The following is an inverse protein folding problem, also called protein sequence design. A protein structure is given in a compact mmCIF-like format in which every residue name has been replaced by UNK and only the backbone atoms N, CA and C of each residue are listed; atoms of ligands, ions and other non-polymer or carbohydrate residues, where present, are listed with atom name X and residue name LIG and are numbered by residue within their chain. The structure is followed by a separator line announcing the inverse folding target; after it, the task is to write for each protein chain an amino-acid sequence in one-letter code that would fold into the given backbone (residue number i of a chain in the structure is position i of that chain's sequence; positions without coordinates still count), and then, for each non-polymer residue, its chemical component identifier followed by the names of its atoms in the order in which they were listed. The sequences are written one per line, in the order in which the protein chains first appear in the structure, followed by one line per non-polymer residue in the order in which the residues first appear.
data_IF_439002807903
#
_entry.id   IF_439002807903
#
_cell.length_a   1.000
_cell.length_b   1.000
_cell.length_c   1.000
_cell.angle_alpha   90.00
_cell.angle_beta   90.00
_cell.angle_gamma   90.00
#
_symmetry.space_group_name_H-M   'P 1'
#
loop_
_entity.id
_entity.type
_entity.pdbx_description
1 polymer ?
#
# COMPACT_ATOMS: atom_id res chain seq x y z
N UNK A 1 -14.21 -5.64 19.40
CA UNK A 1 -13.89 -6.67 18.85
C UNK A 1 -13.53 -7.68 19.29
N UNK A 2 -13.19 -8.81 19.03
CA UNK A 2 -13.05 -9.69 20.28
C UNK A 2 -11.88 -10.56 19.47
N UNK A 3 -10.89 -11.37 20.68
CA UNK A 3 -9.62 -12.22 19.70
C UNK A 3 -10.42 -13.78 20.07
N UNK A 4 -10.08 -14.15 19.07
CA UNK A 4 -10.07 -15.64 19.26
C UNK A 4 -10.19 -16.43 20.41
N UNK A 5 -8.84 -15.67 21.66
CA UNK A 5 -9.28 -16.04 22.88
C UNK A 5 -10.94 -16.11 23.31
N UNK A 6 -10.88 -14.85 23.43
CA UNK A 6 -12.26 -14.47 24.37
C UNK A 6 -13.66 -13.82 23.19
N UNK A 7 -13.74 -14.76 22.24
CA UNK A 7 -14.74 -14.99 20.89
C UNK A 7 -16.12 -15.84 21.66
N UNK A 8 -17.42 -15.18 21.52
CA UNK A 8 -18.40 -16.05 22.07
C UNK A 8 -19.90 -15.63 20.82
N UNK A 9 -19.86 -16.97 20.26
CA UNK A 9 -20.64 -16.87 18.99
C UNK A 9 -20.92 -16.41 17.76
N UNK A 10 -21.55 -15.32 17.12
CA UNK A 10 -20.94 -14.46 15.81
C UNK A 10 -19.47 -13.59 15.73
N UNK A 11 -19.01 -13.55 17.23
CA UNK A 11 -17.55 -12.57 17.03
C UNK A 11 -16.99 -13.49 17.00
N UNK A 12 -16.53 -14.81 16.83
CA UNK A 12 -15.89 -15.79 16.53
C UNK A 12 -15.12 -15.99 15.18
N UNK A 13 -16.14 -15.67 14.14
CA UNK A 13 -16.37 -15.63 12.55
C UNK A 13 -15.86 -14.70 12.60
N UNK A 14 -16.00 -13.32 13.00
CA UNK A 14 -15.64 -12.23 12.38
C UNK A 14 -13.64 -11.83 13.15
N UNK A 15 -13.42 -12.49 14.29
CA UNK A 15 -12.06 -13.06 14.52
C UNK A 15 -11.51 -13.95 13.96
N UNK A 16 -12.15 -15.14 13.39
CA UNK A 16 -11.43 -16.10 12.88
C UNK A 16 -10.82 -15.24 10.90
N UNK A 17 -12.19 -14.59 10.80
CA UNK A 17 -12.03 -13.88 9.34
C UNK A 17 -10.72 -12.87 9.22
N UNK A 18 -10.38 -12.16 10.65
CA UNK A 18 -9.60 -11.33 10.78
C UNK A 18 -8.33 -11.72 11.14
N UNK A 19 -8.01 -12.83 11.50
CA UNK A 19 -6.75 -13.42 11.56
C UNK A 19 -6.42 -13.79 10.30
N UNK A 20 -7.47 -14.66 9.81
CA UNK A 20 -7.04 -14.86 7.99
C UNK A 20 -6.36 -13.44 7.23
N UNK A 21 -7.27 -12.78 7.61
CA UNK A 21 -6.68 -11.53 6.90
C UNK A 21 -5.13 -11.03 7.65
N UNK A 22 -5.25 -10.87 8.58
CA UNK A 22 -3.68 -10.71 9.46
C UNK A 22 -2.39 -11.44 8.68
N UNK A 23 -2.79 -13.18 9.06
CA UNK A 23 -1.85 -14.03 8.16
C UNK A 23 -0.98 -14.01 7.12
N UNK A 24 -2.46 -13.48 5.94
CA UNK A 24 -2.04 -13.37 4.47
C UNK A 24 -1.46 -12.00 4.02
N UNK A 25 -1.65 -10.53 4.58
CA UNK A 25 -1.02 -9.36 4.71
C UNK A 25 0.38 -9.98 5.29
N UNK A 26 0.44 -10.61 6.79
CA UNK A 26 2.05 -10.40 7.30
C UNK A 26 2.67 -11.91 6.04
N UNK A 27 2.12 -12.79 5.10
CA UNK A 27 3.08 -13.79 4.45
C UNK A 27 3.42 -12.91 3.35
N UNK A 28 2.97 -12.27 2.86
CA UNK A 28 2.62 -10.94 1.57
C UNK A 28 4.07 -10.12 2.39
N UNK A 29 3.71 -9.11 3.36
CA UNK A 29 5.00 -8.56 3.42
C UNK A 29 6.20 -9.03 3.94
N UNK A 30 6.36 -10.10 4.42
CA UNK A 30 7.94 -10.84 5.00
C UNK A 30 8.30 -10.79 3.34
N UNK A 31 7.40 -12.14 2.35
CA UNK A 31 7.79 -11.68 0.92
C UNK A 31 8.35 -10.81 0.58
N UNK A 32 7.90 -9.61 0.65
CA UNK A 32 7.73 -8.56 -0.26
C UNK A 32 9.47 -7.75 0.41
N UNK A 33 9.19 -7.67 2.06
CA UNK A 33 10.20 -7.06 2.62
C UNK A 33 11.97 -8.04 2.45
N UNK A 34 11.75 -9.42 1.97
CA UNK A 34 13.11 -10.00 2.11
C UNK A 34 13.91 -10.13 0.33
N UNK A 35 12.37 -9.13 -0.32
CA UNK A 35 13.31 -8.86 -1.77
C UNK A 35 13.34 -7.53 -1.74
N UNK A 36 12.81 -6.64 -1.47
CA UNK A 36 13.11 -5.46 -0.89
C UNK A 36 14.95 -5.55 -0.15
N UNK A 37 15.48 -6.54 0.57
CA UNK A 37 16.25 -6.03 1.15
C UNK A 37 17.62 -7.16 0.42
N UNK A 38 16.75 -8.11 -0.51
CA UNK A 38 17.70 -9.10 -1.38
C UNK A 38 17.97 -7.54 -2.65
N UNK A 39 17.55 -7.06 -3.29
CA UNK A 39 17.55 -6.12 -4.50
C UNK A 39 18.78 -5.75 -4.83
N UNK A 40 19.71 -6.64 -4.42
CA UNK A 40 21.60 -5.68 -5.13
C UNK A 40 21.43 -5.29 -6.23
N UNK A 41 20.30 -5.67 -7.16
CA UNK A 41 20.54 -5.03 -8.58
C UNK A 41 20.38 -4.29 -9.38
N UNK A 42 19.42 -3.60 -8.33
CA UNK A 42 18.61 -2.31 -8.70
C UNK A 42 17.71 -2.62 -9.29
N UNK A 43 16.76 -3.61 -9.00
CA UNK A 43 15.98 -4.24 -10.30
C UNK A 43 14.62 -2.92 -10.26
N UNK A 44 14.58 -2.51 -8.68
CA UNK A 44 13.26 -1.70 -8.63
C UNK A 44 13.84 -0.27 -8.52
N UNK A 45 13.49 0.71 -8.98
CA UNK A 45 13.86 1.97 -8.63
C UNK A 45 13.76 2.89 -7.54
N UNK A 46 14.26 3.61 -7.05
CA UNK A 46 14.68 3.92 -5.61
C UNK A 46 13.34 4.54 -4.83
N UNK A 47 12.39 4.88 -5.88
CA UNK A 47 11.21 5.41 -5.55
C UNK A 47 10.14 4.10 -5.25
N UNK A 48 9.99 2.90 -6.80
CA UNK A 48 9.65 1.73 -6.52
C UNK A 48 9.78 1.52 -5.01
N UNK A 49 11.13 1.72 -5.01
CA UNK A 49 11.33 0.65 -3.57
C UNK A 49 10.87 1.03 -2.06
N UNK A 50 10.76 2.40 -2.07
CA UNK A 50 10.17 3.32 -0.87
C UNK A 50 8.40 2.91 -0.86
N UNK A 51 7.64 3.33 -2.22
CA UNK A 51 6.48 3.01 -2.03
C UNK A 51 6.39 1.46 -1.77
N UNK A 52 7.08 0.30 -2.69
CA UNK A 52 6.98 -0.52 -1.94
C UNK A 52 6.85 -1.03 -0.70
N UNK A 53 8.20 -0.95 0.37
CA UNK A 53 8.71 -0.57 2.13
C UNK A 53 7.18 -0.18 2.60
N UNK A 54 6.53 1.17 1.97
CA UNK A 54 5.80 2.00 2.82
C UNK A 54 4.41 0.99 2.86
N UNK A 55 3.77 0.10 1.75
CA UNK A 55 2.40 -0.58 1.49
C UNK A 55 3.10 -2.24 2.63
N UNK A 56 3.82 -2.46 2.00
CA UNK A 56 4.36 -3.57 3.23
C UNK A 56 4.26 -3.43 4.78
N UNK A 57 4.66 -2.05 4.84
CA UNK A 57 4.45 -1.41 6.45
C UNK A 57 3.09 -1.87 6.66
N UNK A 58 2.00 -1.05 5.90
CA UNK A 58 0.67 -0.86 6.19
C UNK A 58 0.36 -2.74 6.06
N UNK A 59 0.91 -3.09 5.24
CA UNK A 59 0.29 -4.68 5.50
C UNK A 59 0.19 -4.93 6.96
N UNK A 60 1.89 -4.73 7.49
CA UNK A 60 2.33 -5.26 9.01
C UNK A 60 1.74 -4.62 9.70
N UNK A 61 0.90 -3.60 9.69
CA UNK A 61 0.11 -2.70 10.71
C UNK A 61 -1.06 -2.88 10.82
N UNK A 62 -1.57 -2.81 9.36
CA UNK A 62 -2.95 -3.52 9.37
C UNK A 62 -3.24 -5.07 10.38
N UNK A 63 -2.04 -6.09 10.00
CA UNK A 63 -1.86 -7.57 11.14
C UNK A 63 -1.73 -7.03 12.19
N UNK A 64 -1.18 -6.01 12.30
CA UNK A 64 -1.19 -5.57 14.18
C UNK A 64 -2.60 -4.84 14.62
N UNK A 65 -3.11 -4.36 13.55
CA UNK A 65 -4.10 -3.74 13.94
C UNK A 65 -5.19 -4.80 14.31
N UNK A 66 -5.14 -5.70 13.59
CA UNK A 66 -6.54 -6.88 13.83
C UNK A 66 -5.80 -7.70 14.74
N UNK A 67 -5.05 -7.44 15.28
CA UNK A 67 -4.42 -8.41 16.71
C UNK A 67 -4.49 -7.82 17.80
N UNK A 68 -4.19 -6.21 17.93
CA UNK A 68 -4.45 -5.59 19.09
C UNK A 68 -5.29 -4.96 19.10
N UNK A 69 -6.70 -5.27 19.03
CA UNK A 69 -7.99 -4.53 18.76
C UNK A 69 -8.32 -3.54 18.54
N UNK A 70 -7.64 -2.95 17.52
CA UNK A 70 -8.40 -1.89 16.78
C UNK A 70 -7.75 -0.87 16.82
N UNK A 71 -6.32 -0.94 17.75
CA UNK A 71 -5.74 0.59 18.03
C UNK A 71 -6.11 1.52 17.12
N UNK A 72 -6.24 2.89 17.90
CA UNK A 72 -6.81 4.42 16.88
C UNK A 72 -5.72 4.48 16.70
N UNK A 73 -4.27 5.03 17.35
CA UNK A 73 -3.04 5.18 16.66
C UNK A 73 -2.63 4.35 15.66
N UNK A 74 -2.78 2.89 15.52
CA UNK A 74 -2.54 1.87 14.46
C UNK A 74 -3.19 2.65 12.92
N UNK A 75 -4.99 2.61 12.78
CA UNK A 75 -5.34 2.29 11.67
C UNK A 75 -5.29 4.52 11.23
N UNK A 76 -5.20 5.62 12.04
CA UNK A 76 -4.54 6.42 12.13
C UNK A 76 -3.21 6.56 10.99
N UNK A 77 -2.21 5.64 11.39
CA UNK A 77 -0.78 5.54 11.13
C UNK A 77 -1.12 4.92 9.52
N UNK A 78 -1.95 3.73 9.40
CA UNK A 78 -2.38 3.29 8.11
C UNK A 78 -2.98 4.33 7.14
N UNK A 79 -3.87 4.87 7.56
CA UNK A 79 -4.55 6.09 6.59
C UNK A 79 -3.69 7.28 6.15
N UNK A 80 -2.71 7.73 6.88
CA UNK A 80 -1.61 8.50 6.64
C UNK A 80 -0.25 8.15 6.12
N UNK A 81 -0.04 6.48 6.29
CA UNK A 81 0.80 5.70 5.11
C UNK A 81 0.12 5.90 3.65
N UNK A 82 -1.04 5.81 4.16
CA UNK A 82 -1.83 5.49 2.55
C UNK A 82 -1.57 6.88 1.94
N UNK A 83 -1.97 7.89 2.58
CA UNK A 83 -1.57 9.34 1.82
C UNK A 83 -0.42 9.47 1.36
N UNK A 84 0.76 9.09 1.79
CA UNK A 84 1.69 9.40 1.66
C UNK A 84 2.44 8.63 0.03
N UNK A 85 1.72 7.24 0.18
CA UNK A 85 1.85 6.39 -1.00
C UNK A 85 1.03 7.19 -2.21
N UNK A 86 0.11 7.83 -2.15
CA UNK A 86 -0.45 8.20 -3.25
C UNK A 86 0.00 9.66 -3.50
N UNK A 87 0.85 10.40 -2.66
CA UNK A 87 1.68 11.30 -2.73
C UNK A 87 3.13 11.19 -3.94
N UNK A 88 3.67 9.60 -3.09
CA UNK A 88 4.69 9.01 -3.92
C UNK A 88 4.50 8.68 -5.69
N UNK A 89 3.33 7.97 -5.42
CA UNK A 89 2.38 7.67 -6.65
C UNK A 89 2.29 8.68 -7.67
N UNK A 90 1.53 9.79 -6.95
CA UNK A 90 1.70 11.14 -7.88
C UNK A 90 2.87 11.83 -8.84
N UNK A 91 3.81 11.43 -7.95
CA UNK A 91 4.95 12.03 -8.37
C UNK A 91 5.58 11.02 -9.41
N UNK A 92 5.49 9.84 -8.87
CA UNK A 92 5.60 8.68 -9.75
C UNK A 92 5.24 8.51 -11.43
N UNK A 93 4.07 9.13 -11.34
CA UNK A 93 3.48 9.25 -13.03
C UNK A 93 3.68 10.56 -13.48
N UNK A 94 3.67 11.60 -12.49
CA UNK A 94 4.56 12.80 -13.32
C UNK A 94 5.21 12.50 -13.93
N UNK A 95 6.67 11.98 -13.27
CA UNK A 95 7.89 11.88 -14.15
C UNK A 95 8.06 10.98 -15.48
N UNK A 96 6.58 10.46 -15.81
CA UNK A 96 6.25 9.83 -16.94
C UNK A 96 5.98 10.52 -18.00
N UNK A 97 5.12 11.37 -17.18
CA UNK A 97 3.69 12.33 -17.98
C UNK A 97 4.23 13.72 -18.20
N UNK A 98 5.36 14.22 -18.04
CA UNK A 98 5.27 15.49 -17.95
C UNK A 98 6.89 15.74 -18.21
N UNK A 99 7.09 17.09 -18.54
CA UNK A 99 8.34 17.70 -18.18
C UNK A 99 9.24 18.13 -17.07
N UNK A 100 10.30 18.42 -16.98
CA UNK A 100 11.14 18.66 -15.89
C UNK A 100 10.86 19.60 -15.18
N UNK A 101 10.36 21.20 -15.89
CA UNK A 101 10.46 22.21 -15.16
C UNK A 101 8.79 22.06 -14.38
N UNK A 102 7.70 21.60 -14.93
CA UNK A 102 6.59 20.90 -13.95
C UNK A 102 6.76 20.17 -12.86
N UNK A 103 7.92 18.72 -13.28
CA UNK A 103 8.50 18.02 -12.00
C UNK A 103 9.50 19.05 -10.99
N UNK A 104 9.77 19.91 -10.98
CA UNK A 104 10.25 20.83 -10.06
C UNK A 104 9.53 21.65 -9.03
N UNK A 105 8.58 22.05 -9.76
CA UNK A 105 7.27 22.63 -8.85
C UNK A 105 6.76 21.72 -7.91
N UNK A 106 6.44 20.90 -8.90
CA UNK A 106 5.64 19.74 -8.13
C UNK A 106 5.97 18.73 -7.22
N UNK A 107 7.54 18.65 -6.93
CA UNK A 107 8.21 17.67 -5.88
C UNK A 107 8.05 18.99 -5.01
N UNK A 108 8.13 19.99 -4.99
CA UNK A 108 7.83 21.10 -3.57
C UNK A 108 6.47 21.02 -3.22
N UNK A 109 5.68 21.22 -4.39
CA UNK A 109 4.06 20.92 -3.88
C UNK A 109 3.90 19.75 -2.93
N UNK A 110 4.65 18.51 -3.08
CA UNK A 110 4.44 17.22 -2.91
C UNK A 110 4.97 17.51 -1.21
N UNK A 111 5.76 17.80 -1.49
CA UNK A 111 6.72 18.04 -0.21
C UNK A 111 6.23 18.93 1.18
N UNK A 112 5.39 20.21 0.68
CA UNK A 112 4.66 20.75 1.29
C UNK A 112 3.52 19.87 2.13
N UNK A 113 2.77 19.14 1.30
CA UNK A 113 1.63 18.04 1.24
C UNK A 113 2.11 16.90 2.27
N UNK A 114 3.19 16.45 2.23
CA UNK A 114 3.65 15.81 2.91
C UNK A 114 4.41 15.96 4.26
N UNK A 115 4.66 17.35 4.41
CA UNK A 115 4.66 18.03 5.82
C UNK A 115 3.00 18.30 6.81
N UNK A 116 1.85 18.29 5.74
CA UNK A 116 0.51 18.55 6.41
C UNK A 116 0.77 17.24 6.71
N UNK A 117 0.60 16.24 5.95
CA UNK A 117 0.33 14.72 6.31
C UNK A 117 0.90 13.93 7.50
N UNK A 118 1.83 14.62 7.94
CA UNK A 118 2.81 14.35 9.22
C UNK A 118 1.81 14.88 9.95
N UNK A 119 1.89 16.76 10.02
CA UNK A 119 1.02 16.96 11.06
C UNK A 119 -0.54 16.74 11.08
N UNK A 120 -1.06 16.09 10.15
CA UNK A 120 -2.46 15.40 10.47
C UNK A 120 -2.49 13.79 11.11
N UNK A 121 -1.45 13.57 10.84
CA UNK A 121 -1.27 12.08 11.50
C UNK A 121 -0.85 12.29 13.22
N UNK A 122 -0.32 13.47 13.53
CA UNK A 122 0.32 14.03 14.59
C UNK A 122 -1.21 14.06 15.41
N UNK A 123 -1.83 14.93 14.79
CA UNK A 123 -3.15 15.61 15.34
C UNK A 123 -3.77 14.24 15.55
N UNK A 124 -4.22 13.16 14.57
CA UNK A 124 -5.18 12.08 14.94
C UNK A 124 -4.58 10.79 15.73
N UNK A 125 -3.42 10.45 15.25
CA UNK A 125 -3.19 9.60 16.33
C UNK A 125 -2.56 10.27 17.78
N UNK A 126 -2.33 11.23 18.34
CA UNK A 126 -1.40 11.41 19.61
C UNK A 126 -2.64 12.62 20.09
N UNK A 127 -3.10 13.60 19.54
CA UNK A 127 -3.64 14.58 20.32
C UNK A 127 -5.49 13.73 20.20
N UNK A 128 -6.26 13.93 19.41
CA UNK A 128 -7.40 13.23 19.21
C UNK A 128 -7.73 12.30 20.07
N UNK A 129 -6.67 11.47 20.38
CA UNK A 129 -6.98 9.98 20.81
C UNK A 129 -7.16 10.16 22.58
N UNK A 130 -6.74 10.94 22.75
CA UNK A 130 -7.07 11.36 24.47
C UNK A 130 -8.32 12.08 24.74
N UNK A 131 -9.33 12.77 23.66
CA UNK A 131 -10.05 13.45 23.97
C UNK A 131 -11.74 12.99 23.67
N UNK A 132 -12.32 12.08 23.17
CA UNK A 132 -13.18 11.44 23.45
C UNK A 132 -13.07 10.18 22.77
N UNK A 133 -14.52 9.20 23.50
CA UNK A 133 -14.45 7.63 23.53
C UNK A 133 -14.77 7.23 21.95
N UNK A 134 -15.69 7.54 21.17
CA UNK A 134 -15.53 7.19 19.71
C UNK A 134 -15.37 7.88 18.64
N UNK A 135 -15.05 6.67 17.68
CA UNK A 135 -14.49 7.61 16.19
C UNK A 135 -15.69 8.17 14.97
N UNK A 136 -16.86 7.92 14.81
CA UNK A 136 -17.12 8.23 13.26
C UNK A 136 -17.80 9.88 13.80
N UNK A 137 -17.81 10.17 15.36
CA UNK A 137 -18.24 11.59 15.12
C UNK A 137 -17.51 12.70 15.20
N UNK A 138 -15.98 11.92 14.92
CA UNK A 138 -14.83 12.70 14.92
C UNK A 138 -14.89 13.17 13.31
N UNK A 139 -14.85 14.39 12.93
CA UNK A 139 -14.35 14.51 11.41
C UNK A 139 -13.06 14.38 10.50
N UNK A 140 -12.63 14.03 11.98
CA UNK A 140 -10.81 13.51 11.39
C UNK A 140 -11.07 12.53 10.35
N UNK A 141 -11.83 11.44 10.59
CA UNK A 141 -11.21 10.12 9.70
C UNK A 141 -11.75 10.12 8.24
N UNK A 142 -13.08 11.06 8.18
CA UNK A 142 -13.81 11.88 6.75
C UNK A 142 -12.80 13.21 6.36
N UNK A 143 -12.00 13.60 7.00
CA UNK A 143 -10.60 14.45 6.44
C UNK A 143 -9.68 13.48 6.02
N UNK A 144 -9.29 12.40 6.65
CA UNK A 144 -8.80 11.52 6.12
C UNK A 144 -8.42 10.70 4.83
N UNK A 145 -9.72 10.34 4.69
CA UNK A 145 -10.24 9.63 3.92
C UNK A 145 -11.16 10.60 2.77
N UNK A 146 -11.16 11.91 2.56
CA UNK A 146 -11.78 12.72 1.70
C UNK A 146 -10.18 13.17 0.97
N UNK A 147 -9.09 13.41 1.92
CA UNK A 147 -7.53 14.06 1.44
C UNK A 147 -6.91 12.56 0.54
N UNK A 148 -7.01 11.65 0.76
CA UNK A 148 -7.01 10.28 0.13
C UNK A 148 -7.94 10.16 -1.81
N UNK A 149 -8.81 10.63 -1.16
CA UNK A 149 -9.60 10.92 -2.31
C UNK A 149 -8.98 11.19 -3.61
N UNK A 150 -9.38 12.78 -3.04
CA UNK A 150 -8.44 14.21 -3.59
C UNK A 150 -6.94 13.77 -4.07
N UNK A 151 -6.06 12.89 -4.00
CA UNK A 151 -4.74 13.05 -4.34
C UNK A 151 -5.09 11.12 -5.46
N UNK A 152 -5.97 10.76 -4.61
CA UNK A 152 -5.60 9.24 -6.00
C UNK A 152 -6.45 10.26 -7.45
N UNK A 153 -7.76 11.16 -6.95
CA UNK A 153 -8.25 11.68 -8.27
C UNK A 153 -7.10 12.11 -9.47
N UNK A 154 -5.80 13.27 -8.30
CA UNK A 154 -4.60 13.62 -9.01
C UNK A 154 -4.15 12.33 -9.80
N UNK A 155 -3.42 11.43 -8.97
CA UNK A 155 -2.81 10.44 -9.72
C UNK A 155 -3.74 9.74 -10.60
N UNK A 156 -5.00 9.83 -10.91
CA UNK A 156 -5.67 9.36 -12.25
C UNK A 156 -5.52 10.57 -13.07
N UNK A 157 -5.10 11.42 -12.50
CA UNK A 157 -5.20 12.35 -13.74
C UNK A 157 -4.22 12.36 -14.47
N UNK A 158 -2.62 12.45 -13.65
CA UNK A 158 -1.21 12.22 -14.02
C UNK A 158 -0.85 10.92 -14.63
N UNK A 159 -2.00 10.05 -14.38
CA UNK A 159 -2.06 8.43 -15.01
C UNK A 159 -2.37 8.33 -16.43
N UNK A 160 -3.47 9.51 -16.44
CA UNK A 160 -3.88 9.74 -18.38
C UNK A 160 -2.99 9.87 -19.01
N UNK A 161 -2.05 11.16 -18.38
CA UNK A 161 -1.11 11.55 -19.42
C UNK A 161 -0.39 10.86 -19.19
N UNK A 162 0.45 10.20 -18.52
CA UNK A 162 1.72 8.66 -18.42
C UNK A 162 0.79 8.09 -19.35
N UNK A 163 -0.16 7.00 -18.73
CA UNK A 163 -0.79 6.35 -20.39
C UNK A 163 -0.77 6.72 -21.54
N UNK A 164 -0.96 8.38 -22.07
CA UNK A 164 -0.89 8.52 -23.23
C UNK A 164 0.94 8.99 -23.98
N UNK A 165 1.53 9.69 -22.75
CA UNK A 165 2.80 9.32 -23.36
C UNK A 165 3.63 8.02 -23.37
N UNK A 166 2.95 7.39 -23.20
CA UNK A 166 3.28 5.41 -23.44
C UNK A 166 3.16 5.12 -24.26
N UNK A 167 1.72 5.65 -24.79
CA UNK A 167 1.02 5.28 -26.31
C UNK A 167 1.81 5.94 -27.41
N UNK A 168 2.17 7.28 -27.06
CA UNK A 168 2.95 7.76 -28.49
C UNK A 168 4.53 6.83 -28.19
N UNK A 169 4.94 6.84 -27.13
CA UNK A 169 6.29 6.08 -27.16
C UNK A 169 6.11 4.75 -28.12
N UNK A 170 4.80 4.16 -27.28
CA UNK A 170 4.87 2.70 -27.95
C UNK A 170 5.05 2.71 -30.07
N UNK A 171 4.62 3.86 -30.92
CA UNK A 171 4.43 3.76 -31.80
C UNK A 171 5.85 4.02 -32.28
N UNK A 172 6.34 4.29 -31.88
CA UNK A 172 8.31 4.54 -32.62
C UNK A 172 8.95 3.34 -32.13
N UNK A 173 8.73 2.39 -31.62
CA UNK A 173 9.43 0.95 -30.74
C UNK A 173 9.38 -0.04 -31.42
N UNK A 174 10.51 -0.76 -31.08
CA UNK A 174 10.26 -1.89 -31.73
C UNK A 174 9.44 -3.52 -31.31
N UNK A 175 8.84 -3.94 -31.39
CA UNK A 175 7.76 -5.22 -31.30
C UNK A 175 8.23 -5.63 -29.48
N UNK A 176 9.46 -6.14 -29.33
CA UNK A 176 9.78 -6.43 -28.42
C UNK A 176 9.73 -5.49 -27.22
N UNK A 177 9.56 -4.02 -27.29
CA UNK A 177 10.17 -2.95 -26.63
C UNK A 177 8.26 -2.79 -26.62
N UNK A 178 7.52 -2.54 -27.65
CA UNK A 178 6.13 -2.78 -27.91
C UNK A 178 5.23 -3.41 -26.50
N UNK A 179 5.69 -4.26 -26.22
CA UNK A 179 5.08 -5.73 -25.45
C UNK A 179 5.53 -4.93 -23.67
N UNK A 180 6.36 -4.52 -23.65
CA UNK A 180 7.05 -4.09 -22.48
C UNK A 180 6.12 -2.72 -21.98
N UNK A 181 5.57 -1.94 -22.92
CA UNK A 181 4.79 -0.51 -22.69
C UNK A 181 3.60 -1.43 -22.13
N UNK A 182 3.29 -1.54 -23.09
CA UNK A 182 1.79 -2.91 -23.28
C UNK A 182 1.24 -2.67 -21.73
N UNK A 183 2.52 -3.81 -21.13
CA UNK A 183 2.42 -4.16 -20.01
C UNK A 183 2.50 -3.32 -19.03
N UNK A 184 3.37 -2.33 -19.14
CA UNK A 184 3.71 -1.21 -17.90
C UNK A 184 2.11 -0.28 -17.91
N UNK A 185 1.77 -0.09 -19.37
CA UNK A 185 0.26 0.21 -19.41
C UNK A 185 -0.79 -0.23 -18.84
N UNK A 186 -0.73 -1.52 -18.72
CA UNK A 186 -1.86 -2.02 -17.79
C UNK A 186 -1.35 -2.02 -16.48
N UNK A 187 0.01 -2.10 -15.86
CA UNK A 187 0.14 -1.97 -14.55
C UNK A 187 -0.42 -0.71 -14.13
N UNK A 188 -0.25 0.52 -14.53
CA UNK A 188 -0.47 1.64 -14.11
C UNK A 188 -1.89 1.43 -14.21
N UNK A 189 -2.73 1.63 -15.19
CA UNK A 189 -4.67 0.79 -14.75
C UNK A 189 -4.99 -0.14 -14.13
N UNK A 190 -4.40 -0.79 -13.72
CA UNK A 190 -4.60 -1.98 -11.87
C UNK A 190 -4.47 -1.01 -10.70
N UNK A 191 -3.39 0.10 -10.81
CA UNK A 191 -3.30 0.46 -10.05
C UNK A 191 -3.88 1.54 -9.49
N UNK A 192 -4.08 2.29 -10.43
CA UNK A 192 -5.14 3.48 -10.57
C UNK A 192 -6.77 2.95 -9.85
N UNK A 193 -7.16 1.74 -10.70
CA UNK A 193 -8.68 1.11 -10.35
C UNK A 193 -8.36 1.10 -8.70
N UNK A 194 -7.96 0.24 -8.76
CA UNK A 194 -7.69 -0.29 -7.24
C UNK A 194 -7.42 0.90 -6.36
N UNK A 195 -6.84 1.85 -6.61
CA UNK A 195 -6.81 2.49 -5.39
C UNK A 195 -7.55 3.85 -5.39
N UNK A 196 -8.61 4.28 -6.47
CA UNK A 196 -9.40 4.67 -6.89
C UNK A 196 -10.97 3.85 -5.95
N UNK A 197 -10.99 2.73 -6.29
CA UNK A 197 -12.00 1.94 -5.61
C UNK A 197 -11.77 1.62 -4.04
N UNK A 198 -10.57 1.98 -3.75
CA UNK A 198 -10.97 1.77 -2.55
C UNK A 198 -10.90 2.95 -1.70
N UNK A 199 -10.09 3.97 -2.45
CA UNK A 199 -10.49 5.32 -1.69
C UNK A 199 -12.01 6.10 -2.18
N UNK A 200 -12.77 5.44 -2.87
CA UNK A 200 -14.14 6.35 -2.84
C UNK A 200 -14.41 5.26 -1.75
N UNK A 201 -14.75 3.88 -1.75
CA UNK A 201 -15.33 3.16 -0.62
C UNK A 201 -15.46 3.55 0.51
N UNK A 202 -13.92 3.87 1.01
CA UNK A 202 -13.70 4.20 2.30
C UNK A 202 -14.00 5.47 2.61
N UNK A 203 -13.83 6.36 1.56
CA UNK A 203 -14.69 7.75 2.21
C UNK A 203 -16.15 7.71 1.76
N UNK A 204 -16.65 7.10 0.98
CA UNK A 204 -18.29 6.88 1.05
C UNK A 204 -18.62 6.66 2.46
N UNK A 205 -17.99 5.25 3.20
CA UNK A 205 -18.49 4.82 4.15
C UNK A 205 -17.64 5.61 5.30
N UNK A 206 -16.64 6.16 5.43
CA UNK A 206 -16.12 7.14 6.34
C UNK A 206 -17.27 8.14 6.92
N UNK A 207 -17.61 8.95 5.08
CA UNK A 207 -19.02 9.82 5.20
C UNK A 207 -20.39 9.76 5.37
N UNK A 208 -20.71 8.49 5.08
CA UNK A 208 -21.76 7.79 5.64
C UNK A 208 -22.13 7.42 6.83
N UNK A 209 -21.05 6.77 8.06
CA UNK A 209 -21.06 6.44 8.90
C UNK A 209 -20.63 7.97 9.98
N UNK A 210 -20.42 9.14 9.42
CA UNK A 210 -20.56 10.32 10.42
C UNK A 210 -22.03 11.13 10.32
N UNK A 211 -22.60 11.04 9.02
CA UNK A 211 -23.31 11.29 8.75
C UNK A 211 -24.72 10.94 9.68
N UNK A 212 -24.58 9.21 9.99
CA UNK A 212 -25.64 8.76 10.21
C UNK A 212 -25.30 8.00 11.89
N UNK A 213 -24.62 8.53 12.39
CA UNK A 213 -24.35 7.79 13.72
C UNK A 213 -25.27 9.30 14.60
N UNK A 214 -25.88 9.54 15.23
CA UNK A 214 -26.44 10.42 15.76
C UNK A 214 -25.99 9.70 17.56
N UNK A 215 -25.72 8.99 17.81
CA UNK A 215 -25.68 8.07 19.49
C UNK A 215 -23.95 7.69 18.76
N UNK A 216 -23.24 6.97 20.04
CA UNK A 216 -22.05 6.38 20.41
C UNK A 216 -22.42 5.18 19.91
N UNK A 217 -23.84 4.04 20.47
CA UNK A 217 -24.03 3.08 19.95
C UNK A 217 -24.23 2.99 18.37
N UNK A 218 -24.44 3.87 17.60
CA UNK A 218 -24.71 3.66 16.05
C UNK A 218 -23.70 3.68 16.12
N UNK A 219 -23.06 4.63 16.23
CA UNK A 219 -21.53 4.86 16.09
C UNK A 219 -20.14 3.49 16.04
N UNK A 220 -21.19 2.66 17.33
CA UNK A 220 -19.50 1.14 17.25
C UNK A 220 -20.75 0.00 16.10
N UNK A 221 -22.08 0.46 16.13
CA UNK A 221 -22.69 -0.17 14.82
C UNK A 221 -21.98 -0.49 13.62
N UNK A 222 -21.28 0.92 13.30
CA UNK A 222 -21.07 0.80 11.84
C UNK A 222 -19.34 0.34 11.61
N UNK A 223 -18.98 0.21 12.71
CA UNK A 223 -17.46 -0.24 12.65
C UNK A 223 -17.33 -1.86 13.73
N UNK A 224 -18.16 -2.33 14.23
CA UNK A 224 -18.06 -3.49 15.03
C UNK A 224 -19.67 -4.17 14.16
N UNK A 225 -19.38 -5.88 13.85
CA UNK A 225 -20.66 -6.46 13.21
C UNK A 225 -21.43 -6.53 14.53
N UNK A 226 -22.76 -6.98 14.16
CA UNK A 226 -23.51 -7.00 15.34
C UNK A 226 -24.51 -8.23 14.85
N UNK A 227 -24.10 -8.81 13.60
CA UNK A 227 -25.06 -9.91 13.13
C UNK A 227 -24.00 -10.63 11.84
N UNK A 228 -24.25 -11.90 11.55
CA UNK A 228 -23.49 -12.85 10.28
C UNK A 228 -23.45 -11.85 9.01
N UNK A 229 -24.72 -11.37 9.13
CA UNK A 229 -24.44 -10.78 7.61
C UNK A 229 -23.84 -9.19 7.61
N UNK A 230 -23.86 -8.65 8.71
CA UNK A 230 -22.87 -7.23 9.09
C UNK A 230 -21.23 -8.11 9.29
N UNK A 231 -21.15 -9.11 9.53
CA UNK A 231 -19.48 -9.95 9.67
C UNK A 231 -18.81 -9.62 7.80
N UNK A 232 -19.87 -10.18 7.37
CA UNK A 232 -19.60 -10.29 5.94
C UNK A 232 -19.63 -9.12 5.22
N UNK A 233 -20.21 -8.02 5.64
CA UNK A 233 -20.04 -7.19 4.94
C UNK A 233 -18.69 -6.00 5.31
N UNK A 234 -18.78 -6.27 6.93
CA UNK A 234 -16.97 -4.96 7.77
C UNK A 234 -15.67 -6.09 6.82
N UNK A 235 -16.31 -7.37 6.97
CA UNK A 235 -14.92 -8.19 6.31
C UNK A 235 -14.66 -7.61 5.10
N UNK A 236 -15.57 -7.48 3.28
CA UNK A 236 -15.43 -6.88 2.26
C UNK A 236 -14.94 -5.16 2.57
N UNK A 237 -15.69 -4.43 3.67
CA UNK A 237 -15.31 -3.32 3.39
C UNK A 237 -13.86 -3.49 3.86
N UNK A 238 -13.21 -3.97 4.98
CA UNK A 238 -11.65 -4.05 5.53
C UNK A 238 -11.26 -4.44 4.35
N UNK A 239 -11.06 -5.06 3.47
CA UNK A 239 -10.49 -5.57 2.26
C UNK A 239 -10.38 -4.78 1.35
N UNK A 240 -11.56 -3.96 1.07
CA UNK A 240 -11.31 -3.03 -0.15
C UNK A 240 -10.71 -1.63 0.43
N UNK A 241 -10.97 -1.47 1.88
CA UNK A 241 -10.65 -0.13 2.03
C UNK A 241 -8.85 -0.22 2.35
N UNK A 242 -8.22 -1.21 2.88
CA UNK A 242 -7.39 -1.76 4.03
C UNK A 242 -6.43 -2.60 2.89
N UNK A 243 -6.71 -3.02 2.41
CA UNK A 243 -5.81 -4.31 1.79
C UNK A 243 -6.10 -4.23 0.08
N UNK A 244 -6.34 -3.40 -0.97
CA UNK A 244 -6.58 -4.24 -2.57
C UNK A 244 -5.34 -3.11 -2.29
N UNK A 245 -5.46 -2.03 -2.10
CA UNK A 245 -4.55 -0.99 -2.48
C UNK A 245 -2.77 -1.53 -2.37
N UNK A 246 -2.37 -1.92 -1.00
CA UNK A 246 -0.99 -2.31 -0.98
C UNK A 246 -0.89 -4.11 -1.90
N UNK A 247 -2.05 -4.93 -1.78
CA UNK A 247 -2.19 -6.11 -2.37
C UNK A 247 -1.72 -5.28 -3.72
N UNK A 248 -2.19 -4.26 -4.26
CA UNK A 248 -2.33 -4.76 -5.99
C UNK A 248 -0.47 -3.72 -6.34
N UNK A 249 -0.29 -2.58 -5.19
CA UNK A 249 1.10 -2.91 -5.28
C UNK A 249 2.06 -3.90 -5.28
N UNK A 250 1.72 -4.78 -4.07
CA UNK A 250 2.49 -6.61 -4.06
C UNK A 250 2.36 -6.93 -5.58
N UNK A 251 1.14 -6.72 -5.75
CA UNK A 251 0.69 -7.93 -7.08
C UNK A 251 2.28 -7.27 -8.39
N UNK A 252 1.59 -5.92 -8.50
CA UNK A 252 2.59 -5.48 -9.67
C UNK A 252 3.97 -5.28 -9.54
N UNK A 253 4.87 -4.55 -8.84
CA UNK A 253 6.26 -4.48 -7.95
C UNK A 253 6.67 -6.02 -7.90
N UNK A 254 6.00 -6.89 -7.06
CA UNK A 254 6.73 -8.28 -7.12
C UNK A 254 6.42 -9.50 -7.47
N UNK A 255 4.62 -9.66 -7.43
CA UNK A 255 4.11 -11.09 -8.15
C UNK A 255 4.47 -11.36 -9.47
N UNK A 256 4.32 -10.44 -10.50
CA UNK A 256 4.40 -10.17 -11.74
C UNK A 256 6.25 -10.52 -12.08
N UNK A 257 7.00 -10.05 -11.00
CA UNK A 257 8.56 -9.70 -11.35
C UNK A 257 9.50 -10.73 -10.58
N UNK A 258 8.52 -11.87 -9.89
CA UNK A 258 8.90 -12.76 -9.36
C UNK A 258 9.77 -13.92 -9.96
N UNK A 259 10.01 -13.99 -11.38
CA UNK A 259 10.56 -15.07 -11.99
C UNK A 259 11.82 -14.24 -12.22
N UNK A 260 11.62 -12.53 -12.68
CA UNK A 260 13.23 -12.52 -12.59
C UNK A 260 13.83 -12.38 -11.40
N UNK A 261 13.25 -12.07 -10.31
CA UNK A 261 13.74 -11.91 -9.21
C UNK A 261 14.17 -13.27 -8.73
N UNK A 262 13.83 -14.22 -8.99
CA UNK A 262 14.16 -15.99 -8.95
C UNK A 262 15.43 -16.61 -9.93
N UNK A 263 15.46 -15.96 -10.54
CA UNK A 263 16.48 -16.25 -12.17
C UNK A 263 17.58 -15.36 -12.05
N UNK A 264 17.35 -14.38 -11.64
CA UNK A 264 18.94 -13.45 -11.09
C UNK A 264 19.26 -14.33 -9.61
N UNK A 265 18.18 -14.32 -8.94
CA UNK A 265 19.11 -15.11 -7.50
C UNK A 265 19.74 -16.53 -7.28
N UNK A 266 19.75 -17.32 -8.49
CA UNK A 266 20.47 -18.28 -9.01
C UNK A 266 21.49 -18.12 -9.28
N UNK A 267 21.43 -16.49 -10.80
CA UNK A 267 22.67 -16.72 -11.65
C UNK A 267 23.73 -15.60 -10.47
N UNK A 268 23.37 -14.97 -9.74
CA UNK A 268 24.30 -14.45 -8.64
C UNK A 268 24.81 -15.20 -7.69
N UNK A 269 24.30 -16.65 -7.19
CA UNK A 269 24.43 -17.70 -6.57
C UNK A 269 26.00 -18.25 -6.90
N UNK A 270 25.61 -18.90 -8.56
CA UNK A 270 26.65 -19.22 -9.22
C UNK A 270 28.09 -18.76 -9.49
N UNK A 271 27.67 -17.35 -10.19
CA UNK A 271 28.85 -16.74 -10.16
C UNK A 271 29.94 -15.69 -8.66
N UNK A 272 29.03 -16.05 -7.02
CA UNK A 272 29.89 -15.72 -6.41
C UNK A 272 30.34 -16.88 -5.46
N UNK A 273 29.67 -18.57 -5.97
CA UNK A 273 30.39 -19.97 -5.52
C UNK A 273 31.54 -19.54 -6.39
N UNK A 274 31.69 -19.59 -7.93
CA UNK A 274 32.53 -19.53 -8.47
C UNK A 274 33.71 -18.63 -8.35
N UNK A 275 33.52 -17.35 -7.72
CA UNK A 275 34.38 -16.13 -7.74
C UNK A 275 35.12 -16.89 -6.68
N UNK A 276 34.59 -17.01 -5.17
CA UNK A 276 35.02 -17.82 -4.13
C UNK A 276 35.72 -18.88 -4.07
N UNK A 277 35.44 -20.07 -4.76
CA UNK A 277 36.17 -21.08 -5.01
C UNK A 277 37.54 -20.71 -5.74
N UNK A 278 37.44 -19.73 -6.92
CA UNK A 278 38.60 -19.59 -7.58
C UNK A 278 39.66 -18.60 -6.58
N UNK A 279 39.37 -17.50 -5.74
CA UNK A 279 39.88 -17.28 -4.68
C UNK A 279 40.45 -18.16 -3.66
N UNK A 280 40.06 -19.47 -3.59
CA UNK A 280 40.72 -20.62 -2.16
C UNK A 280 41.84 -21.20 -3.49
N UNK A 281 40.88 -21.64 -4.46
CA UNK A 281 42.48 -22.33 -5.78
C UNK A 281 43.76 -21.37 -5.81
N UNK A 282 43.31 -20.17 -5.55
CA UNK A 282 44.59 -19.21 -6.29
C UNK A 282 45.65 -19.16 -5.13
N UNK A 283 44.94 -18.85 -4.01
CA UNK A 283 46.10 -19.19 -2.53
C UNK A 283 46.11 -20.30 -1.80
N UNK A 284 45.77 -21.60 -2.31
CA UNK A 284 46.44 -22.85 -2.72
C UNK A 284 47.69 -23.03 -3.61
N UNK A 285 47.16 -22.46 -4.71
CA UNK A 285 48.22 -22.59 -5.97
C UNK A 285 49.24 -21.59 -5.63
N UNK A 286 49.21 -20.41 -4.74
CA UNK A 286 50.22 -19.71 -3.75
C UNK A 286 51.15 -20.20 -3.43
N UNK A 287 50.77 -21.22 -2.29
CA UNK A 287 51.19 -21.39 -1.10
C UNK A 287 51.89 -22.75 -1.05
N UNK A 288 51.86 -23.50 -2.14
CA UNK A 288 52.43 -24.87 -2.73
C UNK A 288 53.42 -24.86 -3.34
#
# INVERSE_FOLDING_TARGET
MATLFQCDGANCIEAFLEVAISTTASIMAINGFRIIFRDRNKLLSKLNKIIYGISMSQLILLSAYFIFWGSDFVISTIRCLRILNEILLCTLLAEIGFEKDFLDKLEVFLKIISGFVFIEWFWTAIISNEAYDYYCLKMDLVYLSGTTVILTLFACGFGFQALDQLQISKQELKPTDQNKMEEQALEIKIFLGCDLLSGLIQFGWDYWANMSAYTLDDCKSYYEASSIISIFVMFIMKVLTLMISPMAIYYILYYKQRLQFNYRAANVLDINVLIDRRSELVVELTNA
#
